data_IF_179107138155
#
_entry.id   IF_179107138155
#
_cell.length_a   1.000
_cell.length_b   1.000
_cell.length_c   1.000
_cell.angle_alpha   90.00
_cell.angle_beta   90.00
_cell.angle_gamma   90.00
#
_symmetry.space_group_name_H-M   'P 1'
#
loop_
_entity.id
_entity.type
_entity.pdbx_description
1 polymer ?
#
# COMPACT_ATOMS: atom_id res chain seq x y z
N UNK A 1 -13.35 12.26 -28.41
CA UNK A 1 -13.15 12.16 -26.91
C UNK A 1 -11.52 12.06 -26.69
N UNK A 2 -10.95 12.52 -26.18
CA UNK A 2 -9.68 13.05 -25.54
C UNK A 2 -9.23 11.64 -24.88
N UNK A 3 -8.67 10.37 -25.29
CA UNK A 3 -7.93 9.23 -24.49
C UNK A 3 -7.34 10.01 -23.26
N UNK A 4 -7.43 9.29 -22.10
CA UNK A 4 -6.49 10.13 -20.77
C UNK A 4 -5.85 9.56 -20.62
N UNK A 5 -4.55 10.16 -20.55
CA UNK A 5 -3.20 9.72 -20.46
C UNK A 5 -2.90 9.30 -19.28
N UNK A 6 -3.09 7.55 -19.05
CA UNK A 6 -2.92 7.16 -17.85
C UNK A 6 -1.46 7.54 -16.95
N UNK A 7 -0.52 7.83 -17.64
CA UNK A 7 1.13 8.57 -17.27
C UNK A 7 0.67 9.75 -16.43
N UNK A 8 -0.20 10.99 -17.00
CA UNK A 8 -0.29 11.76 -16.15
C UNK A 8 -0.73 11.76 -15.12
N UNK A 9 -1.24 10.66 -14.52
CA UNK A 9 -2.09 10.27 -13.24
C UNK A 9 -0.54 9.44 -12.48
N UNK A 10 0.35 9.08 -12.99
CA UNK A 10 1.48 8.36 -12.71
C UNK A 10 2.37 8.83 -11.84
N UNK A 11 2.81 8.96 -10.92
CA UNK A 11 3.86 9.84 -10.08
C UNK A 11 5.26 8.88 -9.69
N UNK A 12 6.51 9.31 -9.66
CA UNK A 12 7.61 8.36 -9.00
C UNK A 12 7.96 9.61 -8.10
N UNK A 13 8.59 9.00 -7.02
CA UNK A 13 8.35 9.83 -5.56
C UNK A 13 10.01 9.45 -5.46
N UNK A 14 11.64 9.34 -5.63
CA UNK A 14 12.42 9.11 -5.88
C UNK A 14 12.99 9.67 -4.20
N UNK A 15 13.82 8.91 -3.57
CA UNK A 15 14.32 9.22 -2.20
C UNK A 15 13.51 9.88 -1.11
N UNK A 16 12.09 9.66 -1.18
CA UNK A 16 11.32 9.77 -0.27
C UNK A 16 11.62 9.11 1.05
N UNK A 17 11.88 7.70 1.15
CA UNK A 17 12.44 7.02 2.12
C UNK A 17 13.97 6.32 2.09
N UNK A 18 14.58 7.08 3.10
CA UNK A 18 16.24 7.01 3.35
C UNK A 18 16.27 5.17 3.33
N UNK A 19 17.54 4.88 3.07
CA UNK A 19 17.95 3.51 2.91
C UNK A 19 17.74 2.79 4.09
N UNK A 20 18.35 4.00 5.22
CA UNK A 20 18.35 3.30 6.71
C UNK A 20 17.19 3.50 7.23
N UNK A 21 15.97 3.97 6.87
CA UNK A 21 14.54 3.25 7.47
C UNK A 21 14.42 2.35 6.79
N UNK A 22 14.30 2.21 5.47
CA UNK A 22 14.40 1.14 4.51
C UNK A 22 14.88 -0.42 5.49
N UNK A 23 16.13 -0.36 5.74
CA UNK A 23 16.87 -1.55 6.23
C UNK A 23 16.15 -1.82 7.74
N UNK A 24 16.07 -0.71 8.72
CA UNK A 24 15.66 -0.52 9.48
C UNK A 24 13.90 -1.58 9.54
N UNK A 25 13.36 -1.03 8.63
CA UNK A 25 11.59 -1.89 8.82
C UNK A 25 11.85 -2.93 8.20
N UNK A 26 12.99 -3.41 7.01
CA UNK A 26 12.64 -4.36 6.92
C UNK A 26 13.28 -5.77 7.95
N UNK A 27 14.39 -5.02 8.88
CA UNK A 27 14.80 -5.70 9.86
C UNK A 27 13.83 -6.08 10.80
N UNK A 28 12.69 -5.29 11.34
CA UNK A 28 12.14 -5.23 12.19
C UNK A 28 10.69 -5.82 11.52
N UNK A 29 10.82 -6.07 10.28
CA UNK A 29 9.38 -7.05 9.83
C UNK A 29 9.34 -8.24 9.60
N UNK A 30 10.79 -9.07 9.78
CA UNK A 30 11.26 -10.29 10.11
C UNK A 30 10.94 -10.51 11.42
N UNK A 31 10.76 -9.92 12.05
CA UNK A 31 10.50 -10.17 13.78
C UNK A 31 8.56 -10.45 13.75
N UNK A 32 7.63 -9.69 12.64
CA UNK A 32 6.18 -9.94 12.72
C UNK A 32 5.68 -11.32 12.23
N UNK A 33 4.21 -11.75 12.84
CA UNK A 33 3.81 -12.68 12.37
C UNK A 33 3.17 -12.43 10.68
N UNK A 34 2.87 -12.89 9.93
CA UNK A 34 2.51 -13.03 8.29
C UNK A 34 1.43 -14.17 8.55
N UNK A 35 0.17 -13.59 7.31
CA UNK A 35 -0.94 -14.45 7.13
C UNK A 35 -1.32 -14.13 6.10
N UNK A 36 -1.87 -15.28 5.82
CA UNK A 36 -2.25 -15.23 4.08
C UNK A 36 -3.01 -13.91 4.13
N UNK A 37 -3.10 -13.53 2.59
CA UNK A 37 -3.89 -12.14 2.34
C UNK A 37 -5.42 -12.68 2.22
N UNK A 38 -6.45 -11.87 2.57
CA UNK A 38 -7.98 -12.16 2.65
C UNK A 38 -8.47 -11.06 2.12
N UNK A 39 -9.40 -11.39 1.21
CA UNK A 39 -10.74 -10.19 0.44
C UNK A 39 -11.92 -10.57 0.88
N UNK A 40 -12.16 -9.24 1.14
CA UNK A 40 -14.00 -9.16 1.51
C UNK A 40 -14.73 -9.68 0.54
N UNK A 41 -15.27 -10.73 1.18
CA UNK A 41 -16.76 -11.19 0.54
C UNK A 41 -18.25 -10.43 0.77
N UNK A 42 -18.84 -9.90 0.27
CA UNK A 42 -19.97 -9.11 -0.01
C UNK A 42 -21.18 -9.25 0.62
N UNK A 43 -21.08 -10.95 -0.48
CA UNK A 43 -22.09 -12.23 -0.50
C UNK A 43 -22.45 -12.61 1.54
N UNK A 44 -20.61 -12.61 1.87
CA UNK A 44 -20.79 -13.63 3.13
C UNK A 44 -20.67 -12.35 4.22
N UNK A 45 -19.91 -11.39 3.48
CA UNK A 45 -19.92 -10.37 4.71
C UNK A 45 -18.12 -10.96 5.55
N UNK A 46 -17.94 -11.88 4.83
CA UNK A 46 -16.25 -11.69 5.45
C UNK A 46 -14.97 -11.74 4.88
N UNK A 47 -14.00 -11.83 5.11
CA UNK A 47 -12.60 -11.85 4.77
C UNK A 47 -12.17 -13.21 4.64
N UNK A 48 -11.78 -14.00 3.92
CA UNK A 48 -11.36 -15.08 3.16
C UNK A 48 -10.18 -15.29 2.45
N UNK A 49 -9.13 -15.76 2.66
CA UNK A 49 -7.72 -16.16 1.68
C UNK A 49 -8.73 -17.11 0.36
N UNK A 50 -8.17 -16.95 -0.76
CA UNK A 50 -8.53 -17.17 -2.41
C UNK A 50 -8.07 -18.73 -2.08
N UNK A 51 -8.81 -19.54 -2.31
CA UNK A 51 -8.77 -20.98 -2.61
C UNK A 51 -8.20 -21.16 -3.80
N UNK A 52 -6.89 -22.13 -3.16
CA UNK A 52 -5.68 -22.19 -4.41
C UNK A 52 -4.96 -21.19 -5.05
N UNK A 53 -4.98 -20.32 -4.24
CA UNK A 53 -4.29 -18.73 -4.57
C UNK A 53 -3.21 -18.64 -4.27
N UNK A 54 -1.88 -18.39 -4.86
CA UNK A 54 -0.42 -18.25 -4.60
C UNK A 54 -0.58 -16.90 -4.21
N UNK A 55 -1.52 -16.30 -3.13
CA UNK A 55 -1.41 -14.83 -2.93
C UNK A 55 -0.13 -14.70 -2.11
N UNK A 56 0.02 -13.30 -1.89
CA UNK A 56 1.32 -12.82 -0.52
C UNK A 56 0.59 -12.74 0.24
N UNK A 57 1.74 -12.84 1.75
CA UNK A 57 1.22 -12.90 3.05
C UNK A 57 1.01 -11.74 3.25
N UNK A 58 0.61 -11.01 4.08
CA UNK A 58 0.13 -9.84 4.99
C UNK A 58 0.68 -9.48 6.45
N UNK A 59 1.05 -8.23 7.07
CA UNK A 59 0.81 -8.09 8.45
C UNK A 59 0.65 -6.74 8.67
N UNK A 60 -0.02 -6.84 9.67
CA UNK A 60 -0.50 -5.12 10.32
C UNK A 60 0.21 -4.71 11.52
N UNK A 61 0.92 -5.79 11.59
CA UNK A 61 1.93 -5.45 13.16
C UNK A 61 2.96 -4.05 12.92
N UNK A 62 3.08 -3.64 13.89
CA UNK A 62 3.86 -2.65 14.08
C UNK A 62 5.40 -2.68 14.20
N UNK A 63 6.12 -1.83 13.58
CA UNK A 63 7.60 -1.52 13.55
C UNK A 63 7.73 -0.10 13.76
N UNK A 64 9.25 -0.19 14.58
CA UNK A 64 9.34 1.37 15.22
C UNK A 64 9.26 2.74 13.90
N UNK A 65 9.39 2.16 12.84
CA UNK A 65 9.67 3.17 11.69
C UNK A 65 8.35 3.52 11.33
N UNK A 66 7.53 2.76 11.80
CA UNK A 66 5.92 3.23 11.08
C UNK A 66 5.32 4.69 11.25
N UNK A 67 5.41 5.43 12.25
CA UNK A 67 4.96 6.20 12.37
C UNK A 67 5.67 7.28 11.04
N UNK A 68 6.99 7.12 11.34
CA UNK A 68 8.10 8.25 10.27
C UNK A 68 7.55 7.53 8.90
N UNK A 69 7.12 6.66 7.86
CA UNK A 69 6.43 6.08 7.23
C UNK A 69 5.15 6.61 6.86
N UNK A 70 4.44 6.47 7.70
CA UNK A 70 2.56 7.50 7.74
C UNK A 70 2.85 8.80 7.67
N UNK A 71 4.12 9.51 7.84
CA UNK A 71 4.61 10.79 7.69
C UNK A 71 4.29 11.24 6.20
N UNK A 72 6.14 10.16 6.15
CA UNK A 72 6.27 10.48 4.57
C UNK A 72 5.23 10.07 3.75
N UNK A 73 4.21 9.11 3.65
CA UNK A 73 3.25 8.22 2.72
C UNK A 73 2.22 10.19 3.00
N UNK A 74 1.78 10.52 3.56
CA UNK A 74 1.40 11.63 4.27
C UNK A 74 1.57 12.62 3.20
N UNK A 75 2.93 13.03 3.27
CA UNK A 75 3.50 14.33 2.68
C UNK A 75 3.47 14.10 1.04
N UNK A 76 3.95 12.48 0.72
CA UNK A 76 3.84 12.11 -0.68
C UNK A 76 2.47 12.24 -1.31
N UNK A 77 1.54 11.82 -0.55
CA UNK A 77 0.13 12.18 -0.90
C UNK A 77 -0.35 13.34 -1.25
N UNK A 78 0.13 13.95 -0.64
CA UNK A 78 -0.42 15.36 -0.62
C UNK A 78 0.05 16.31 -1.42
N UNK A 79 1.49 16.30 -2.16
CA UNK A 79 2.23 16.76 -3.32
C UNK A 79 1.79 15.90 -4.48
N UNK A 80 1.36 14.36 -4.16
CA UNK A 80 0.81 14.18 -5.64
C UNK A 80 -0.80 14.81 -5.58
N UNK A 81 -1.51 15.54 -4.80
CA UNK A 81 -2.90 15.66 -5.23
C UNK A 81 -2.72 16.96 -5.41
N UNK A 82 -1.83 17.99 -4.79
CA UNK A 82 -1.93 19.09 -5.13
C UNK A 82 -1.17 19.15 -7.07
N UNK A 83 0.18 18.36 -7.10
CA UNK A 83 0.28 18.27 -8.89
C UNK A 83 -0.80 18.11 -9.60
N UNK A 84 -1.69 17.30 -9.33
CA UNK A 84 -2.45 16.43 -10.58
C UNK A 84 -3.60 17.87 -10.34
N UNK A 85 -3.50 19.09 -9.68
CA UNK A 85 -4.40 20.01 -9.64
C UNK A 85 -6.04 19.63 -10.28
N UNK A 86 -6.75 18.96 -9.59
CA UNK A 86 -7.93 18.52 -9.79
C UNK A 86 -9.21 19.97 -8.76
N UNK A 87 -9.47 20.20 -9.59
CA UNK A 87 -10.45 21.47 -8.97
C UNK A 87 -11.22 20.71 -8.04
N UNK A 88 -11.77 19.35 -8.47
CA UNK A 88 -13.16 18.72 -7.60
C UNK A 88 -12.46 17.61 -6.31
N UNK A 89 -10.76 17.55 -6.27
CA UNK A 89 -10.14 16.97 -5.38
C UNK A 89 -9.40 17.97 -4.43
N UNK A 90 -9.96 18.55 -3.22
CA UNK A 90 -9.48 19.52 -2.42
C UNK A 90 -7.97 18.81 -1.46
N UNK A 91 -8.98 18.24 -0.78
CA UNK A 91 -8.02 16.52 0.00
C UNK A 91 -8.81 15.49 0.11
N UNK A 92 -7.95 14.43 0.71
CA UNK A 92 -8.38 13.13 1.23
C UNK A 92 -8.94 13.33 2.49
N UNK A 93 -9.46 12.62 3.03
CA UNK A 93 -10.12 12.32 4.19
C UNK A 93 -9.42 11.69 5.34
N UNK A 94 -8.53 11.00 4.81
CA UNK A 94 -7.90 9.90 5.50
C UNK A 94 -7.70 8.56 4.77
N UNK A 95 -6.33 8.02 5.37
CA UNK A 95 -6.00 6.48 4.46
C UNK A 95 -6.29 5.59 5.55
N UNK A 96 -6.26 4.10 5.54
CA UNK A 96 -6.05 3.29 6.16
C UNK A 96 -4.72 2.79 6.80
N UNK A 97 -4.57 2.24 8.03
CA UNK A 97 -3.78 1.80 8.64
C UNK A 97 -1.91 1.47 7.09
N UNK A 98 -0.75 1.37 7.83
CA UNK A 98 0.05 0.66 7.15
C UNK A 98 -0.10 -0.80 6.78
N UNK A 99 -0.30 -1.27 6.03
CA UNK A 99 0.09 -2.95 5.98
C UNK A 99 1.27 -3.14 5.31
N UNK A 100 2.15 -4.41 5.97
CA UNK A 100 2.98 -4.47 4.92
C UNK A 100 2.57 -6.06 4.38
N UNK A 101 3.49 -6.33 2.84
CA UNK A 101 2.79 -6.98 2.33
C UNK A 101 3.99 -7.64 1.75
N UNK A 102 4.21 -9.30 1.89
CA UNK A 102 5.49 -9.90 1.82
C UNK A 102 5.21 -10.91 0.85
N UNK A 103 5.95 -10.85 -0.74
CA UNK A 103 5.59 -11.60 -1.94
C UNK A 103 7.34 -12.42 -1.58
N UNK A 104 6.88 -13.53 -1.69
CA UNK A 104 7.54 -14.73 -2.03
C UNK A 104 7.48 -15.14 -3.07
N UNK A 105 8.62 -15.88 -3.40
CA UNK A 105 8.78 -16.42 -4.73
C UNK A 105 7.65 -17.14 -5.33
N UNK A 106 7.06 -16.63 -6.28
CA UNK A 106 5.41 -17.31 -6.85
C UNK A 106 4.79 -16.56 -6.71
N UNK A 107 4.49 -16.11 -5.48
CA UNK A 107 3.33 -15.16 -4.70
C UNK A 107 3.16 -13.76 -5.74
N UNK A 108 1.98 -13.17 -5.51
CA UNK A 108 1.08 -12.51 -6.50
C UNK A 108 -0.03 -12.07 -5.91
N UNK A 109 -0.35 -11.09 -5.75
CA UNK A 109 -1.64 -10.38 -5.75
C UNK A 109 -2.84 -10.48 -7.12
N UNK A 110 -3.61 -11.31 -7.26
CA UNK A 110 -4.68 -11.76 -7.48
C UNK A 110 -5.53 -10.28 -8.72
N UNK A 111 -5.73 -10.09 -9.71
CA UNK A 111 -6.00 -9.29 -10.72
C UNK A 111 -7.35 -9.09 -9.71
N UNK A 112 -7.42 -7.37 -9.09
CA UNK A 112 -8.88 -7.06 -8.59
C UNK A 112 -8.88 -5.37 -8.55
N UNK A 113 -9.82 -4.51 -8.45
CA UNK A 113 -10.28 -3.44 -8.63
C UNK A 113 -9.90 -2.50 -6.81
N UNK A 114 -9.66 -1.44 -6.20
CA UNK A 114 -9.59 -1.14 -5.27
C UNK A 114 -11.38 -0.34 -5.11
#
# INVERSE_FOLDING_TARGET
>A
MKHLDVKAFSKLYKGVVSDEICAKTVSEMDTLEFKEHTFYNANTKQYKPRSGSQELSMSWGNVSTKPKINELVDDTAYRYVKALKMPWFDEYQGYSHVRFNKYAENKKMALHAD
#
